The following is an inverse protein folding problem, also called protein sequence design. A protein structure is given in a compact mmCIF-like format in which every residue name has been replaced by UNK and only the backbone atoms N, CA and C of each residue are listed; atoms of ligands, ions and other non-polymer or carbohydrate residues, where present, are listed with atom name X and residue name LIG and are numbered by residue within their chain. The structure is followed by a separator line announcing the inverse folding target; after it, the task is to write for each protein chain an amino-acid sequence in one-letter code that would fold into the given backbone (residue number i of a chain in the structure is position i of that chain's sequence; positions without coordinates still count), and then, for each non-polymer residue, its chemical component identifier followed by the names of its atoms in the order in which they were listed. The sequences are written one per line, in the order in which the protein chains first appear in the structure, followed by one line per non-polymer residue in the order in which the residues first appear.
data_IF_110015332530
#
_entry.id   IF_110015332530
#
_cell.length_a   1.000
_cell.length_b   1.000
_cell.length_c   1.000
_cell.angle_alpha   90.00
_cell.angle_beta   90.00
_cell.angle_gamma   90.00
#
_symmetry.space_group_name_H-M   'P 1'
#
loop_
_entity.id
_entity.type
_entity.pdbx_description
1 polymer ?
#
# COMPACT_ATOMS: atom_id res chain seq x y z
N UNK A 1 9.95 -5.03 -18.41
CA UNK A 1 9.15 -4.49 -16.87
C UNK A 1 8.69 -5.65 -15.92
N UNK A 2 7.77 -6.61 -15.99
CA UNK A 2 7.47 -7.89 -15.60
C UNK A 2 8.61 -8.39 -14.60
N UNK A 3 9.65 -8.86 -15.30
CA UNK A 3 10.92 -9.59 -14.96
C UNK A 3 11.24 -8.61 -13.97
N UNK A 4 12.00 -7.87 -14.54
CA UNK A 4 12.26 -7.02 -13.25
C UNK A 4 11.58 -6.63 -11.65
N UNK A 5 10.31 -6.09 -12.41
CA UNK A 5 9.19 -6.35 -10.62
C UNK A 5 9.48 -7.26 -9.59
N UNK A 6 9.45 -8.93 -10.67
CA UNK A 6 9.46 -10.01 -10.20
C UNK A 6 10.94 -10.22 -9.22
N UNK A 7 12.12 -9.64 -10.03
CA UNK A 7 13.45 -9.82 -9.15
C UNK A 7 13.13 -8.97 -8.35
N UNK A 8 13.03 -7.69 -8.26
CA UNK A 8 13.07 -6.86 -6.99
C UNK A 8 12.41 -7.31 -6.21
N UNK A 9 11.11 -7.94 -5.90
CA UNK A 9 9.89 -8.34 -5.25
C UNK A 9 10.70 -9.29 -4.44
N UNK A 10 11.50 -10.30 -5.40
CA UNK A 10 11.69 -11.54 -4.82
C UNK A 10 13.01 -11.34 -3.42
N UNK A 11 13.80 -10.66 -2.89
CA UNK A 11 14.58 -9.82 -2.30
C UNK A 11 14.24 -9.70 -1.19
N UNK A 12 12.79 -9.86 -0.99
CA UNK A 12 12.20 -9.26 -0.18
C UNK A 12 11.36 -10.35 0.76
N UNK A 13 10.61 -10.49 1.82
CA UNK A 13 9.32 -11.29 2.15
C UNK A 13 8.35 -10.33 2.70
N UNK A 14 7.46 -10.80 1.33
CA UNK A 14 6.46 -9.76 1.61
C UNK A 14 4.89 -10.29 1.53
N UNK A 15 4.44 -9.97 2.73
CA UNK A 15 2.79 -10.44 3.11
C UNK A 15 1.51 -9.50 2.91
N UNK A 16 0.99 -9.54 2.15
CA UNK A 16 -0.41 -8.82 2.46
C UNK A 16 -1.84 -9.19 2.89
N UNK A 17 -2.12 -8.79 3.98
CA UNK A 17 -3.66 -9.09 4.29
C UNK A 17 -4.69 -7.74 4.51
N UNK A 18 -5.77 -8.35 4.11
CA UNK A 18 -6.81 -7.41 4.31
C UNK A 18 -7.64 -7.77 5.42
N UNK A 19 -8.46 -6.64 5.87
CA UNK A 19 -9.65 -6.75 6.98
C UNK A 19 -10.31 -5.73 7.05
N UNK A 20 -11.39 -6.81 7.00
CA UNK A 20 -13.03 -5.78 6.66
C UNK A 20 -13.54 -5.29 8.21
N UNK A 21 -14.21 -3.71 7.75
CA UNK A 21 -15.10 -3.06 8.40
C UNK A 21 -14.49 -2.83 9.81
N UNK A 22 -12.97 -2.10 9.58
CA UNK A 22 -12.61 -1.82 11.17
C UNK A 22 -12.76 -0.59 11.39
N UNK A 23 -13.08 -0.66 12.64
CA UNK A 23 -12.91 0.86 13.34
C UNK A 23 -11.78 1.16 14.33
N UNK A 24 -10.99 2.28 13.70
CA UNK A 24 -10.15 3.08 14.32
C UNK A 24 -10.46 4.65 14.99
N UNK A 25 -10.41 4.46 16.71
CA UNK A 25 -11.14 5.39 17.10
C UNK A 25 -10.18 6.67 16.85
N UNK A 26 -9.01 6.55 17.20
CA UNK A 26 -8.03 7.09 17.34
C UNK A 26 -6.40 7.25 16.28
N UNK A 27 -6.71 7.90 15.06
CA UNK A 27 -6.01 7.39 14.07
C UNK A 27 -4.29 7.43 14.31
N UNK A 28 -3.81 8.81 15.15
CA UNK A 28 -2.62 8.60 15.86
C UNK A 28 -2.52 7.73 16.61
N UNK A 29 -2.89 7.23 17.41
CA UNK A 29 -2.70 6.05 18.69
C UNK A 29 -2.55 4.81 17.88
N UNK A 30 -3.15 4.76 17.03
CA UNK A 30 -3.54 3.42 16.31
C UNK A 30 -2.18 3.50 15.32
N UNK A 31 -1.71 4.70 15.00
CA UNK A 31 -0.61 4.06 13.89
C UNK A 31 0.72 4.50 14.86
N UNK A 32 1.06 4.98 15.97
CA UNK A 32 1.89 5.26 16.59
C UNK A 32 1.69 3.31 17.73
N UNK A 33 0.90 2.91 18.16
CA UNK A 33 0.85 1.40 18.24
C UNK A 33 1.58 0.00 17.13
N UNK A 34 1.22 0.70 15.60
CA UNK A 34 1.91 0.13 14.72
C UNK A 34 3.29 0.23 14.75
N UNK A 35 3.58 1.45 14.34
CA UNK A 35 5.22 2.03 14.32
C UNK A 35 6.18 1.23 15.70
N UNK A 36 5.67 1.42 16.69
CA UNK A 36 6.22 0.24 18.15
C UNK A 36 6.60 -1.17 17.63
N UNK A 37 5.34 -1.33 16.87
CA UNK A 37 5.67 -2.90 16.23
C UNK A 37 6.34 -2.84 15.20
N UNK A 38 6.35 -2.01 14.31
CA UNK A 38 7.63 -1.99 13.10
C UNK A 38 8.93 -1.88 13.82
N UNK A 39 9.07 -1.06 14.52
CA UNK A 39 10.21 -0.88 15.20
C UNK A 39 11.24 -1.89 16.03
N UNK A 40 10.57 -2.93 16.09
CA UNK A 40 10.65 -4.18 16.94
C UNK A 40 11.98 -5.19 16.11
N UNK A 41 12.06 -4.66 14.16
CA UNK A 41 13.36 -4.85 14.04
C UNK A 41 13.15 -3.57 12.95
N UNK A 42 14.57 -3.21 12.63
CA UNK A 42 14.77 -1.97 11.95
C UNK A 42 14.75 -2.66 10.60
N UNK A 43 14.43 -3.68 9.77
CA UNK A 43 14.20 -3.87 8.09
C UNK A 43 12.71 -3.92 8.05
N UNK A 44 12.09 -4.04 9.02
CA UNK A 44 10.19 -4.23 8.71
C UNK A 44 9.94 -2.67 8.40
N UNK A 45 9.09 -3.21 7.46
CA UNK A 45 7.91 -1.91 7.27
C UNK A 45 6.34 -2.62 7.34
N UNK A 46 5.61 -2.21 8.09
CA UNK A 46 4.27 -2.10 8.10
C UNK A 46 3.88 -0.86 7.44
N UNK A 47 2.99 -1.10 6.46
CA UNK A 47 2.08 -0.13 5.84
C UNK A 47 0.64 -0.66 5.65
N UNK A 48 -0.14 0.37 6.58
CA UNK A 48 -1.17 0.45 6.61
C UNK A 48 -2.31 1.34 5.01
N UNK A 49 -3.08 0.71 4.37
CA UNK A 49 -4.07 1.55 3.21
C UNK A 49 -4.95 1.04 3.14
N UNK A 50 -5.75 2.21 2.66
CA UNK A 50 -7.38 2.10 2.82
C UNK A 50 -7.85 0.86 1.18
N UNK A 51 -8.18 -0.11 1.88
CA UNK A 51 -8.88 -1.22 1.03
C UNK A 51 -10.00 -0.86 -0.40
N UNK A 52 -10.91 0.09 -0.14
CA UNK A 52 -11.23 0.74 -0.84
C UNK A 52 -10.90 1.16 -1.94
N UNK A 53 -9.59 1.60 -2.07
CA UNK A 53 -8.87 2.39 -3.38
C UNK A 53 -7.78 1.34 -3.82
N UNK A 54 -8.06 -0.02 -3.91
CA UNK A 54 -6.73 -0.91 -4.12
C UNK A 54 -7.76 -2.20 -4.95
N UNK A 55 -7.12 -2.02 -6.13
CA UNK A 55 -7.52 -2.75 -7.30
C UNK A 55 -7.22 -3.91 -7.72
N UNK A 56 -6.65 -5.24 -6.98
CA UNK A 56 -6.57 -6.56 -7.16
C UNK A 56 -4.48 -6.33 -6.83
N UNK A 57 -4.09 -7.62 -6.56
CA UNK A 57 -2.50 -8.19 -5.98
C UNK A 57 -1.81 -7.47 -6.96
N UNK A 58 -1.80 -6.83 -8.08
CA UNK A 58 -0.82 -6.41 -9.08
C UNK A 58 -1.07 -5.10 -8.68
N UNK A 59 -1.74 -4.19 -8.56
CA UNK A 59 -1.89 -2.51 -8.39
C UNK A 59 -1.13 -2.48 -7.13
N UNK A 60 -0.68 -3.54 -6.00
CA UNK A 60 -0.62 -3.30 -4.95
C UNK A 60 0.91 -3.68 -5.03
N UNK A 61 1.62 -4.99 -6.11
CA UNK A 61 2.64 -4.91 -5.69
C UNK A 61 3.60 -4.10 -6.99
N UNK A 62 3.23 -3.28 -7.57
CA UNK A 62 3.06 -2.42 -8.52
C UNK A 62 3.69 -1.13 -7.87
N UNK A 63 2.89 -1.22 -6.87
CA UNK A 63 3.17 0.56 -5.65
C UNK A 63 4.67 -0.16 -5.21
N UNK A 64 4.90 -1.43 -4.37
CA UNK A 64 5.72 -1.74 -3.48
C UNK A 64 7.11 -1.60 -4.70
N UNK A 65 7.16 -2.53 -5.57
CA UNK A 65 8.19 -2.15 -6.65
C UNK A 65 8.88 -1.16 -6.91
N UNK A 66 7.73 0.22 -7.29
CA UNK A 66 8.44 1.19 -7.35
C UNK A 66 8.76 1.97 -6.16
N UNK A 67 8.02 1.72 -5.11
CA UNK A 67 8.56 2.13 -3.92
C UNK A 67 10.20 1.39 -3.35
N UNK A 68 10.20 0.42 -3.68
CA UNK A 68 11.56 0.19 -3.15
C UNK A 68 12.62 0.72 -4.18
N UNK A 69 11.93 0.39 -6.25
CA UNK A 69 13.22 1.21 -6.40
C UNK A 69 13.77 2.48 -6.49
N UNK A 70 12.62 3.29 -6.07
CA UNK A 70 12.77 5.24 -5.98
C UNK A 70 13.78 5.55 -4.90
N UNK A 71 13.53 4.20 -3.66
CA UNK A 71 14.36 4.51 -2.19
C UNK A 71 15.77 3.97 -2.95
N UNK A 72 16.23 2.72 -3.76
CA UNK A 72 17.21 2.46 -4.35
C UNK A 72 17.89 3.40 -5.11
N UNK A 73 17.17 4.17 -5.93
CA UNK A 73 17.93 5.09 -6.67
C UNK A 73 18.23 6.53 -6.12
N UNK A 74 17.31 6.70 -4.93
CA UNK A 74 16.87 8.12 -3.99
C UNK A 74 16.58 9.16 -5.06
N UNK A 75 15.35 8.47 -5.81
CA UNK A 75 14.23 8.99 -6.05
C UNK A 75 12.54 9.47 -5.74
N UNK A 76 12.80 8.86 -4.25
CA UNK A 76 11.80 9.10 -2.98
C UNK A 76 11.01 10.18 -2.54
N UNK A 77 9.73 10.13 -2.72
CA UNK A 77 9.54 11.28 -2.28
C UNK A 77 8.57 12.17 -1.14
N UNK A 78 8.80 10.29 -0.09
CA UNK A 78 8.91 10.01 1.05
C UNK A 78 10.03 9.88 1.79
N UNK A 79 10.59 10.40 3.14
CA UNK A 79 11.42 9.84 3.84
C UNK A 79 11.28 8.34 4.70
N UNK A 80 10.27 7.93 4.60
CA UNK A 80 10.02 6.78 5.08
C UNK A 80 9.43 5.36 3.81
N UNK A 81 10.10 4.20 4.48
CA UNK A 81 9.95 3.54 2.84
C UNK A 81 8.23 3.39 2.99
N UNK A 82 7.43 2.96 4.02
CA UNK A 82 6.14 2.71 4.23
C UNK A 82 4.89 4.03 3.47
N UNK A 83 5.68 5.20 3.81
CA UNK A 83 5.16 6.05 3.12
C UNK A 83 5.32 5.83 1.81
N UNK A 84 6.83 5.57 1.44
CA UNK A 84 6.41 5.77 -0.32
C UNK A 84 5.69 4.74 -0.50
N UNK A 85 5.61 3.90 -0.15
CA UNK A 85 4.14 2.47 -0.57
C UNK A 85 3.41 3.37 -1.00
N UNK A 86 2.90 3.91 -0.27
CA UNK A 86 1.22 4.48 -0.09
C UNK A 86 1.06 5.54 -1.09
N UNK A 87 3.01 6.84 -1.37
CA UNK A 87 2.74 7.39 -2.05
C UNK A 87 2.71 6.86 -3.71
N UNK A 88 3.51 5.87 -3.98
CA UNK A 88 3.76 5.29 -5.31
C UNK A 88 2.17 4.15 -5.70
N UNK A 89 1.62 3.45 -4.54
CA UNK A 89 0.38 3.14 -4.87
C UNK A 89 -0.67 3.97 -5.17
N UNK A 90 -0.91 4.84 -4.23
CA UNK A 90 -2.05 6.07 -4.96
C UNK A 90 -1.87 6.50 -5.97
N UNK A 91 -0.43 6.21 -6.89
CA UNK A 91 -0.09 7.18 -8.15
C UNK A 91 -0.16 8.47 -8.17
N UNK A 92 0.08 9.03 -6.55
CA UNK A 92 0.33 10.39 -6.78
C UNK A 92 1.65 11.09 -5.94
N UNK A 93 2.35 12.29 -6.42
CA UNK A 93 3.45 12.71 -6.56
C UNK A 93 3.21 13.32 -4.87
N UNK A 94 2.35 13.77 -4.06
CA UNK A 94 2.28 14.72 -2.89
C UNK A 94 1.70 13.61 -2.10
N UNK A 95 2.70 13.49 -1.02
CA UNK A 95 2.11 12.67 0.30
C UNK A 95 0.92 13.04 0.50
N UNK A 96 0.24 14.05 0.72
CA UNK A 96 -0.36 14.56 1.09
C UNK A 96 -1.90 14.20 0.34
N UNK A 97 -1.89 14.03 -0.83
CA UNK A 97 -2.88 13.35 -1.53
C UNK A 97 -2.94 12.20 -1.68
N UNK A 98 -1.93 11.35 -1.78
CA UNK A 98 -1.79 10.13 -1.21
C UNK A 98 -2.36 9.60 0.00
N UNK A 99 -2.13 10.17 1.05
CA UNK A 99 -2.76 10.08 2.49
C UNK A 99 -4.13 10.52 2.35
N UNK A 100 -4.69 11.35 1.63
CA UNK A 100 -5.88 11.73 1.52
C UNK A 100 -6.78 10.32 0.70
N UNK A 101 -6.13 9.70 -0.30
CA UNK A 101 -6.78 8.56 -1.35
C UNK A 101 -6.62 7.14 -0.40
N UNK A 102 -5.30 6.65 -0.15
CA UNK A 102 -4.84 5.47 0.22
C UNK A 102 -4.81 5.55 1.95
N UNK A 103 -4.47 6.69 2.82
CA UNK A 103 -4.73 6.65 4.18
C UNK A 103 -5.79 6.27 4.74
N UNK A 104 -5.64 5.29 5.98
CA UNK A 104 -6.80 4.72 6.61
C UNK A 104 -7.39 6.00 7.01
N UNK A 105 -8.92 5.18 7.20
CA UNK A 105 -10.19 6.00 7.73
C UNK A 105 -10.22 5.53 9.10
N UNK A 106 -11.08 6.34 9.87
CA UNK A 106 -11.89 6.20 11.34
C UNK A 106 -12.68 4.87 11.03
N UNK A 107 -13.10 4.57 9.61
CA UNK A 107 -14.01 2.98 9.78
C UNK A 107 -13.68 2.95 8.35
N UNK A 108 -13.33 1.15 7.97
CA UNK A 108 -13.46 0.80 6.54
C UNK A 108 -12.45 -0.06 6.58
N UNK A 109 -12.20 -0.98 5.10
CA UNK A 109 -11.39 -1.93 4.92
C UNK A 109 -10.14 -1.48 4.94
N UNK A 110 -9.26 -2.44 5.63
CA UNK A 110 -7.61 -1.94 5.51
C UNK A 110 -7.08 -2.72 4.67
N UNK A 111 -6.04 -2.64 4.18
CA UNK A 111 -4.87 -3.52 3.56
C UNK A 111 -3.44 -3.38 4.40
N UNK A 112 -3.29 -4.21 4.81
CA UNK A 112 -1.69 -4.15 5.43
C UNK A 112 -0.28 -4.80 4.52
N UNK A 113 0.23 -3.63 3.85
CA UNK A 113 1.67 -4.67 3.46
C UNK A 113 2.33 -4.72 4.57
N UNK A 114 2.72 -5.97 4.51
CA UNK A 114 4.36 -6.31 5.57
C UNK A 114 5.29 -6.64 4.72
N UNK A 115 6.51 -5.97 4.96
CA UNK A 115 7.68 -6.44 4.09
C UNK A 115 8.80 -6.67 5.48
N UNK A 116 9.45 -7.28 5.36
CA UNK A 116 10.72 -8.19 5.95
C UNK A 116 10.18 -8.31 7.96
N UNK A 117 9.10 -8.43 7.69
CA UNK A 117 8.11 -9.19 9.16
C UNK A 117 8.05 -9.90 9.67
N UNK A 118 9.01 -10.39 11.09
CA UNK A 118 8.92 -11.52 11.46
C UNK A 118 7.28 -11.79 11.65
N UNK A 119 6.73 -13.22 11.83
CA UNK A 119 5.85 -13.80 12.58
C UNK A 119 4.89 -13.15 13.97
N UNK A 120 5.63 -12.41 14.83
CA UNK A 120 5.52 -12.07 16.13
C UNK A 120 5.48 -10.31 15.75
N UNK A 121 5.18 -9.71 15.11
CA UNK A 121 5.02 -8.58 13.87
C UNK A 121 3.77 -8.41 13.53
N UNK A 122 3.58 -9.43 12.62
CA UNK A 122 2.35 -9.53 11.95
C UNK A 122 1.84 -10.26 12.82
N UNK A 123 1.60 -10.91 14.01
CA UNK A 123 0.31 -11.46 15.22
C UNK A 123 0.11 -10.12 15.79
N UNK A 124 0.92 -9.42 16.41
CA UNK A 124 0.89 -7.97 16.82
C UNK A 124 -0.17 -7.05 16.36
N UNK A 125 0.01 -6.91 15.14
CA UNK A 125 -0.76 -6.12 13.94
C UNK A 125 -2.06 -6.52 13.87
N UNK A 126 -2.02 -7.65 13.62
CA UNK A 126 -3.39 -8.41 13.75
C UNK A 126 -4.52 -8.76 14.78
N UNK A 127 -3.61 -8.78 15.89
CA UNK A 127 -4.73 -8.29 17.26
C UNK A 127 -5.38 -7.29 17.42
N UNK A 128 -4.44 -6.08 16.52
CA UNK A 128 -4.96 -4.75 16.68
C UNK A 128 -6.07 -4.46 15.40
N UNK A 129 -6.49 -5.38 14.78
CA UNK A 129 -7.36 -5.23 13.47
C UNK A 129 -8.32 -6.56 13.99
N UNK A 130 -9.55 -6.63 12.76
CA UNK A 130 -10.27 -7.40 12.96
C UNK A 130 -10.99 -8.06 11.68
N UNK A 131 -11.78 -9.16 11.46
CA UNK A 131 -12.37 -9.47 10.23
C UNK A 131 -11.03 -9.28 9.27
N UNK A 132 -10.41 -10.51 9.38
CA UNK A 132 -9.50 -10.43 8.22
C UNK A 132 -10.24 -11.02 6.72
N UNK A 133 -10.08 -11.00 5.77
CA UNK A 133 -10.57 -10.86 4.31
C UNK A 133 -9.52 -10.84 3.00
N UNK A 134 -9.16 -11.62 3.04
CA UNK A 134 -7.66 -11.30 1.96
C UNK A 134 -8.42 -11.05 0.59
N UNK A 135 -9.94 -11.70 0.28
CA UNK A 135 -10.42 -11.55 -0.79
C UNK A 135 -10.77 -9.77 -1.40
N UNK A 136 -10.83 -9.29 -0.37
CA UNK A 136 -11.09 -7.68 -0.92
C UNK A 136 -10.15 -7.01 -1.32
N UNK A 137 -8.91 -7.66 -1.67
CA UNK A 137 -8.23 -7.15 -2.72
C UNK A 137 -8.27 -7.40 -4.26
N UNK A 138 -9.03 -8.16 -4.42
CA UNK A 138 -9.66 -8.30 -5.66
C UNK A 138 -11.15 -7.66 -6.01
N UNK A 139 -11.95 -8.02 -4.89
CA UNK A 139 -13.04 -7.07 -4.51
C UNK A 139 -13.13 -5.70 -4.63
N UNK A 140 -13.08 -5.03 -6.00
CA UNK A 140 -12.92 -3.55 -5.72
C UNK A 140 -14.40 -3.06 -6.65
N UNK A 141 -14.46 -1.79 -6.45
CA UNK A 141 -15.27 -1.07 -7.03
C UNK A 141 -14.91 0.10 -8.05
N UNK A 142 -15.08 -0.67 -9.19
CA UNK A 142 -14.70 -0.22 -10.39
C UNK A 142 -15.14 1.58 -10.96
N UNK A 143 -16.20 1.49 -10.52
CA UNK A 143 -16.90 3.00 -10.83
C UNK A 143 -15.55 4.30 -9.73
N UNK A 144 -16.08 3.64 -8.72
CA UNK A 144 -15.39 4.25 -7.17
C UNK A 144 -13.69 4.12 -7.88
N UNK A 145 -12.75 3.40 -8.33
CA UNK A 145 -11.37 3.13 -8.52
C UNK A 145 -11.22 4.16 -9.59
N UNK A 146 -12.08 4.15 -11.33
CA UNK A 146 -12.05 4.83 -12.17
C UNK A 146 -11.92 6.55 -12.01
N UNK A 147 -12.81 7.03 -10.93
CA UNK A 147 -13.28 8.51 -10.51
C UNK A 147 -11.93 8.62 -9.33
N UNK A 148 -11.83 8.05 -8.57
CA UNK A 148 -10.50 8.20 -7.45
C UNK A 148 -9.24 8.39 -7.91
N UNK A 149 -9.09 7.51 -8.84
CA UNK A 149 -7.16 8.06 -9.59
C UNK A 149 -7.96 8.69 -11.17
N UNK A 150 -8.74 9.24 -11.48
CA UNK A 150 -9.50 10.51 -12.88
C UNK A 150 -8.82 9.39 -14.23
N UNK A 151 -9.43 7.98 -14.13
CA UNK A 151 -8.96 7.14 -15.56
C UNK A 151 -10.30 7.85 -16.70
N UNK A 152 -9.81 7.65 -17.41
CA UNK A 152 -10.46 8.06 -19.08
C UNK A 152 -11.17 7.05 -19.31
N UNK A 153 -12.10 6.53 -19.15
CA UNK A 153 -13.24 4.67 -19.70
C UNK A 153 -12.07 3.96 -20.13
N UNK A 154 -11.31 3.77 -18.83
CA UNK A 154 -10.68 2.10 -18.50
C UNK A 154 -11.19 1.23 -19.31
N UNK A 155 -10.63 0.27 -19.92
CA UNK A 155 -11.06 -0.96 -20.57
C UNK A 155 -10.18 -2.27 -19.33
N UNK A 156 -9.33 -1.82 -18.77
CA UNK A 156 -8.24 -2.64 -17.91
C UNK A 156 -7.86 -1.40 -16.83
N UNK A 157 -8.71 -1.52 -16.16
CA UNK A 157 -8.68 -0.31 -14.61
C UNK A 157 -6.94 -0.79 -14.25
N UNK A 158 -6.83 -1.92 -13.74
CA UNK A 158 -5.26 -2.41 -13.37
C UNK A 158 -3.79 -1.95 -14.22
N UNK A 159 -4.13 -2.28 -15.76
CA UNK A 159 -2.76 -1.74 -16.57
C UNK A 159 -2.70 -0.29 -16.46
N UNK A 160 -3.70 0.69 -16.23
CA UNK A 160 -4.16 2.11 -16.72
C UNK A 160 -3.66 2.60 -15.20
N UNK A 161 -3.53 1.91 -13.76
CA UNK A 161 -3.24 2.54 -12.63
C UNK A 161 -1.70 2.30 -12.67
N UNK A 162 -1.35 0.87 -13.01
CA UNK A 162 0.12 1.15 -13.41
C UNK A 162 0.61 1.66 -14.19
N UNK A 163 -0.16 1.73 -15.23
CA UNK A 163 0.65 2.83 -15.86
C UNK A 163 1.09 4.04 -15.32
N UNK A 164 -0.09 4.92 -14.41
CA UNK A 164 -0.05 6.09 -13.81
C UNK A 164 1.38 5.87 -12.79
N UNK A 165 1.34 4.67 -12.08
CA UNK A 165 2.43 4.50 -11.07
C UNK A 165 3.76 4.72 -11.24
N UNK A 166 3.91 4.05 -12.47
CA UNK A 166 5.54 3.67 -13.11
C UNK A 166 5.49 5.30 -14.21
N UNK A 167 4.47 6.21 -14.03
CA UNK A 167 5.16 7.35 -14.67
C UNK A 167 5.33 8.23 -13.69
N UNK A 168 5.47 7.94 -12.68
CA UNK A 168 5.98 8.70 -11.52
C UNK A 168 7.39 8.93 -11.45
N UNK A 169 7.61 7.73 -11.89
CA UNK A 169 9.22 7.73 -11.95
C UNK A 169 10.01 7.59 -13.67
N UNK A 170 9.43 8.65 -14.46
CA UNK A 170 9.84 8.67 -15.16
C UNK A 170 9.72 10.83 -15.59
N UNK A 171 9.08 11.17 -14.67
CA UNK A 171 8.96 12.43 -14.42
C UNK A 171 9.69 13.31 -13.30
N UNK A 172 11.31 13.16 -13.13
CA UNK A 172 11.94 13.59 -12.12
C UNK A 172 13.13 14.41 -12.97
#
# INVERSE_FOLDING_TARGET
MQDLQKEVLSEYNIVIRSYENNIVENIPSFLNQINEITQLNDESIIQLLDCDYICGMSHINHGISQAIKAFGENQNFANDKGLEICVRTSAQKQISEALKLLGIKKKGNITVVYINTTPEQIKKTEELLSNRNDSLIEEYDDEKIVKSYSLDNSDDIVSDINEKIALLALKT
#
